data_IF_165704170463
#
_entry.id   IF_165704170463
#
_cell.length_a   1.000
_cell.length_b   1.000
_cell.length_c   1.000
_cell.angle_alpha   90.00
_cell.angle_beta   90.00
_cell.angle_gamma   90.00
#
_symmetry.space_group_name_H-M   'P 1'
#
loop_
_entity.id
_entity.type
_entity.pdbx_description
1 polymer ?
#
# COMPACT_ATOMS: atom_id res chain seq x y z
N UNK A 1 17.31 102.34 -90.97
CA UNK A 1 17.59 102.84 -89.41
C UNK A 1 15.86 102.04 -88.57
N UNK A 2 14.86 102.61 -89.21
CA UNK A 2 13.23 102.14 -87.97
C UNK A 2 13.01 100.97 -88.20
N UNK A 3 13.62 100.52 -89.33
CA UNK A 3 13.11 98.68 -89.28
C UNK A 3 13.78 98.14 -88.48
N UNK A 4 14.96 98.78 -87.94
CA UNK A 4 16.02 97.60 -87.33
C UNK A 4 15.65 97.59 -85.79
N UNK A 5 15.06 98.86 -85.37
CA UNK A 5 14.33 99.31 -83.85
C UNK A 5 12.95 98.77 -83.87
N UNK A 6 12.43 98.62 -84.92
CA UNK A 6 10.96 97.65 -84.58
C UNK A 6 11.44 95.96 -84.90
N UNK A 7 12.34 95.51 -85.31
CA UNK A 7 12.71 94.44 -85.26
C UNK A 7 12.89 93.59 -83.88
N UNK A 8 14.25 94.76 -83.45
CA UNK A 8 14.45 94.60 -82.02
C UNK A 8 13.79 95.03 -80.75
N UNK A 9 12.66 95.90 -81.24
CA UNK A 9 11.87 95.82 -79.80
C UNK A 9 10.46 94.69 -80.09
N UNK A 10 10.37 93.97 -80.94
CA UNK A 10 9.37 92.65 -81.29
C UNK A 10 10.70 91.76 -80.30
N UNK A 11 11.75 91.35 -81.01
CA UNK A 11 12.63 90.35 -79.91
C UNK A 11 12.77 90.69 -78.69
N UNK A 12 12.70 92.29 -78.27
CA UNK A 12 13.01 92.33 -76.22
C UNK A 12 11.64 91.68 -76.15
N UNK A 13 10.21 92.40 -77.18
CA UNK A 13 9.06 91.44 -76.33
C UNK A 13 8.71 90.27 -76.13
N UNK A 14 9.16 89.86 -77.45
CA UNK A 14 9.05 88.30 -77.01
C UNK A 14 10.26 87.82 -75.82
N UNK A 15 11.56 88.03 -75.54
CA UNK A 15 12.35 87.80 -74.59
C UNK A 15 11.96 88.16 -73.35
N UNK A 16 11.26 88.88 -73.17
CA UNK A 16 10.32 89.26 -72.17
C UNK A 16 9.26 88.62 -71.78
N UNK A 17 8.66 88.55 -72.76
CA UNK A 17 7.27 87.39 -72.14
C UNK A 17 7.78 85.95 -71.91
N UNK A 18 8.97 85.74 -72.49
CA UNK A 18 9.54 84.02 -72.76
C UNK A 18 10.27 84.41 -70.95
N UNK A 19 11.06 85.30 -70.46
CA UNK A 19 11.31 85.47 -69.19
C UNK A 19 10.69 85.56 -68.07
N UNK A 20 9.06 85.86 -68.56
CA UNK A 20 8.10 86.25 -67.65
C UNK A 20 7.72 84.79 -67.58
N UNK A 21 7.71 83.71 -68.22
CA UNK A 21 7.14 82.64 -68.33
C UNK A 21 7.74 81.69 -67.78
N UNK A 22 9.52 82.05 -67.48
CA UNK A 22 10.38 81.09 -67.16
C UNK A 22 10.12 81.66 -65.67
N UNK A 23 9.66 82.84 -65.41
CA UNK A 23 10.00 83.22 -63.74
C UNK A 23 8.52 82.63 -63.06
N UNK A 24 7.82 82.25 -63.94
CA UNK A 24 6.24 81.93 -63.45
C UNK A 24 6.58 80.42 -63.23
N UNK A 25 6.97 79.49 -64.73
CA UNK A 25 7.33 78.22 -64.10
C UNK A 25 8.47 78.02 -63.51
N UNK A 26 9.18 78.84 -62.83
CA UNK A 26 10.25 78.79 -62.02
C UNK A 26 9.37 78.50 -60.49
N UNK A 27 9.15 79.78 -60.60
CA UNK A 27 8.08 79.70 -59.37
C UNK A 27 7.17 78.84 -58.68
N UNK A 28 6.61 77.85 -59.91
CA UNK A 28 5.27 77.30 -59.84
C UNK A 28 6.37 76.40 -59.18
N UNK A 29 7.49 75.42 -60.11
CA UNK A 29 8.70 74.32 -59.63
C UNK A 29 9.29 74.75 -58.01
N UNK A 30 9.48 75.87 -57.54
CA UNK A 30 9.83 76.04 -56.16
C UNK A 30 8.79 75.62 -55.19
N UNK A 31 7.68 75.84 -55.73
CA UNK A 31 6.73 75.61 -54.69
C UNK A 31 6.50 74.25 -54.51
N UNK A 32 5.94 73.37 -55.84
CA UNK A 32 6.06 72.41 -56.11
C UNK A 32 7.53 71.45 -54.82
N UNK A 33 8.33 72.14 -55.04
CA UNK A 33 9.14 71.24 -54.52
C UNK A 33 9.54 71.68 -52.81
N UNK A 34 9.10 72.59 -52.44
CA UNK A 34 8.77 73.14 -51.37
C UNK A 34 7.63 72.21 -50.64
N UNK A 35 6.79 71.83 -51.31
CA UNK A 35 5.76 71.29 -50.91
C UNK A 35 6.21 69.59 -50.90
N UNK A 36 6.85 69.10 -51.75
CA UNK A 36 7.98 67.71 -51.79
C UNK A 36 8.23 68.00 -50.71
N UNK A 37 9.27 68.80 -50.16
CA UNK A 37 10.41 68.61 -48.74
C UNK A 37 9.42 68.51 -47.77
N UNK A 38 8.34 69.11 -47.68
CA UNK A 38 7.46 69.41 -46.66
C UNK A 38 6.68 67.97 -46.33
N UNK A 39 6.24 67.49 -47.57
CA UNK A 39 5.63 66.04 -47.70
C UNK A 39 6.73 64.59 -46.87
N UNK A 40 7.61 64.86 -47.48
CA UNK A 40 9.26 64.11 -47.09
C UNK A 40 9.40 64.89 -45.56
N UNK A 41 9.48 65.23 -45.03
CA UNK A 41 9.63 65.87 -43.92
C UNK A 41 8.38 64.96 -42.83
N UNK A 42 7.19 65.29 -43.44
CA UNK A 42 6.18 64.39 -42.91
C UNK A 42 6.12 62.83 -42.45
N UNK A 43 6.27 62.68 -43.60
CA UNK A 43 6.90 60.88 -44.11
C UNK A 43 8.18 60.30 -43.30
N UNK A 44 9.35 61.32 -42.90
CA UNK A 44 10.50 60.90 -42.29
C UNK A 44 9.66 60.96 -40.70
N UNK A 45 9.28 62.22 -40.00
CA UNK A 45 8.51 62.12 -38.71
C UNK A 45 7.80 60.73 -38.66
N UNK A 46 6.66 60.35 -39.32
CA UNK A 46 6.05 59.56 -39.37
C UNK A 46 6.96 57.97 -39.22
N UNK A 47 7.53 57.70 -39.92
CA UNK A 47 8.46 56.68 -40.17
C UNK A 47 9.42 56.52 -38.61
N UNK A 48 9.65 57.27 -38.24
CA UNK A 48 10.69 57.70 -37.11
C UNK A 48 9.54 57.14 -35.72
N UNK A 49 8.09 57.61 -35.77
CA UNK A 49 7.83 57.09 -35.11
C UNK A 49 7.23 55.36 -34.88
N UNK A 50 7.49 55.13 -36.08
CA UNK A 50 7.01 53.76 -36.43
C UNK A 50 8.03 52.81 -35.79
N UNK A 51 9.70 53.53 -35.61
CA UNK A 51 10.76 52.76 -35.77
C UNK A 51 10.57 52.90 -34.07
N UNK A 52 10.07 53.53 -33.33
CA UNK A 52 10.05 53.86 -32.11
C UNK A 52 8.79 52.73 -31.18
N UNK A 53 7.77 52.39 -32.14
CA UNK A 53 6.60 51.68 -31.89
C UNK A 53 7.75 50.02 -31.94
N UNK A 54 7.84 49.80 -33.00
CA UNK A 54 8.12 48.15 -33.60
C UNK A 54 9.66 48.14 -32.34
N UNK A 55 10.32 48.62 -31.91
CA UNK A 55 11.32 48.80 -30.67
C UNK A 55 10.76 48.49 -29.76
N UNK A 56 9.43 49.43 -29.11
CA UNK A 56 8.96 49.22 -27.58
C UNK A 56 8.32 47.80 -27.90
N UNK A 57 7.41 47.25 -29.28
CA UNK A 57 6.88 45.94 -29.51
C UNK A 57 7.54 45.31 -29.19
N UNK A 58 9.36 44.80 -29.57
CA UNK A 58 10.69 44.28 -29.33
C UNK A 58 10.56 43.72 -28.28
N UNK A 59 10.63 44.73 -27.37
CA UNK A 59 11.41 44.99 -26.36
C UNK A 59 9.59 43.79 -25.07
N UNK A 60 8.47 44.54 -25.45
CA UNK A 60 7.67 44.35 -25.01
C UNK A 60 7.40 42.51 -25.39
N UNK A 61 7.52 41.98 -25.92
CA UNK A 61 7.73 40.82 -26.77
C UNK A 61 8.84 40.29 -25.73
N UNK A 62 9.88 40.27 -25.78
CA UNK A 62 10.86 39.49 -25.32
C UNK A 62 10.32 39.71 -23.96
N UNK A 63 9.80 40.60 -22.83
CA UNK A 63 9.43 40.72 -21.74
C UNK A 63 8.71 39.56 -21.09
N UNK A 64 7.52 39.55 -22.48
CA UNK A 64 6.55 38.60 -22.44
C UNK A 64 7.10 36.82 -22.46
N UNK A 65 7.89 37.05 -23.43
CA UNK A 65 9.13 35.38 -23.32
C UNK A 65 9.33 34.88 -22.22
N UNK A 66 10.18 36.34 -21.51
CA UNK A 66 10.55 35.94 -20.27
C UNK A 66 9.74 35.93 -19.00
N UNK A 67 8.61 36.63 -19.06
CA UNK A 67 7.52 36.09 -18.19
C UNK A 67 7.04 34.69 -18.04
N UNK A 68 6.95 34.50 -19.66
CA UNK A 68 6.10 32.77 -19.57
C UNK A 68 7.40 31.92 -19.63
N UNK A 69 8.55 32.22 -19.22
CA UNK A 69 9.52 31.61 -19.43
C UNK A 69 9.80 31.18 -17.49
N UNK A 70 9.31 31.99 -16.74
CA UNK A 70 9.03 32.38 -15.52
C UNK A 70 8.03 31.55 -14.80
N UNK A 71 7.05 32.07 -15.49
CA UNK A 71 5.74 31.24 -15.40
C UNK A 71 5.71 29.75 -15.43
N UNK A 72 5.85 29.72 -16.53
CA UNK A 72 6.20 28.40 -16.74
C UNK A 72 7.18 26.82 -16.20
N UNK A 73 8.05 27.94 -16.11
CA UNK A 73 9.44 26.81 -15.43
C UNK A 73 8.71 26.73 -13.90
N UNK A 74 8.04 27.44 -12.97
CA UNK A 74 8.16 27.75 -11.82
C UNK A 74 6.39 26.85 -11.47
N UNK A 75 5.23 27.04 -12.08
CA UNK A 75 4.15 26.47 -12.57
C UNK A 75 4.16 25.02 -12.64
N UNK A 76 5.21 24.76 -13.85
CA UNK A 76 4.87 23.77 -14.61
C UNK A 76 6.18 22.36 -14.06
N UNK A 77 7.02 22.73 -13.47
CA UNK A 77 7.95 22.05 -13.08
C UNK A 77 8.57 22.25 -11.72
N UNK A 78 9.02 23.84 -11.25
CA UNK A 78 9.53 23.64 -9.79
C UNK A 78 8.42 23.60 -8.45
N UNK A 79 7.27 23.87 -8.36
CA UNK A 79 5.92 23.38 -7.43
C UNK A 79 5.79 22.23 -7.96
N UNK A 80 5.63 20.96 -8.64
CA UNK A 80 5.50 20.02 -8.77
C UNK A 80 6.60 19.19 -8.40
N UNK A 81 7.40 19.40 -8.56
CA UNK A 81 9.05 18.95 -7.87
C UNK A 81 8.92 19.08 -6.43
N UNK A 82 9.14 20.19 -5.83
CA UNK A 82 8.97 20.36 -4.29
C UNK A 82 7.51 20.02 -3.70
N UNK A 83 6.53 19.07 -4.49
CA UNK A 83 5.50 18.72 -3.89
C UNK A 83 6.17 17.12 -3.88
N UNK A 84 6.82 16.83 -4.65
CA UNK A 84 7.00 15.11 -4.98
C UNK A 84 8.01 14.76 -4.21
N UNK A 85 9.33 15.99 -3.67
CA UNK A 85 10.06 15.98 -2.80
C UNK A 85 9.71 16.12 -1.16
N UNK A 86 8.18 16.46 -1.17
CA UNK A 86 7.44 16.28 0.43
C UNK A 86 7.21 14.80 -0.08
N UNK A 87 6.89 14.54 -0.74
CA UNK A 87 6.09 13.28 -0.82
C UNK A 87 7.41 11.86 -0.62
N UNK A 88 8.33 12.08 -1.22
CA UNK A 88 9.22 11.28 -1.26
C UNK A 88 9.85 11.42 0.87
N UNK A 89 10.15 12.92 0.83
CA UNK A 89 10.77 12.47 2.58
C UNK A 89 9.40 11.96 3.12
N UNK A 90 8.29 11.97 3.08
CA UNK A 90 6.92 11.70 3.75
C UNK A 90 6.92 10.40 3.97
N UNK A 91 7.72 9.42 2.71
CA UNK A 91 7.08 8.21 2.45
C UNK A 91 8.91 7.37 2.92
N UNK A 92 9.86 7.88 2.72
CA UNK A 92 11.14 7.99 3.80
C UNK A 92 10.73 7.25 5.06
N UNK A 93 10.40 8.47 5.80
CA UNK A 93 9.37 8.39 7.17
C UNK A 93 8.44 7.48 7.65
N UNK A 94 7.85 7.41 6.77
CA UNK A 94 6.45 5.97 6.70
C UNK A 94 7.46 5.00 6.94
N UNK A 95 8.53 4.16 5.23
CA UNK A 95 9.51 3.11 5.47
C UNK A 95 10.42 2.99 6.79
N UNK A 96 10.73 4.01 7.45
CA UNK A 96 11.26 4.15 8.57
C UNK A 96 10.72 3.13 10.01
N UNK A 97 9.27 4.03 10.12
CA UNK A 97 8.16 3.44 10.48
C UNK A 97 7.38 2.27 10.78
N UNK A 98 7.74 2.08 9.76
CA UNK A 98 7.54 0.75 9.40
C UNK A 98 8.17 -0.45 9.47
N UNK A 99 9.60 -0.01 9.39
CA UNK A 99 10.49 -1.29 10.31
C UNK A 99 10.13 -1.16 11.37
N UNK A 100 10.00 -0.34 12.14
CA UNK A 100 9.84 -0.49 13.47
C UNK A 100 8.91 -1.29 13.96
N UNK A 101 7.66 -0.82 13.40
CA UNK A 101 6.96 -1.29 13.72
C UNK A 101 7.23 -3.16 13.58
N UNK A 102 7.71 -3.41 12.00
CA UNK A 102 7.82 -4.55 11.71
C UNK A 102 8.49 -5.27 13.19
N UNK A 103 9.63 -4.57 13.64
CA UNK A 103 10.64 -4.94 14.83
C UNK A 103 9.78 -5.36 15.42
N UNK A 104 9.14 -4.90 16.17
CA UNK A 104 8.22 -4.93 17.59
C UNK A 104 6.76 -5.96 17.29
N UNK A 105 6.58 -5.87 15.82
CA UNK A 105 5.72 -7.32 15.64
C UNK A 105 6.33 -8.59 16.05
N UNK A 106 7.30 -8.82 15.12
CA UNK A 106 8.04 -10.06 15.84
C UNK A 106 8.30 -10.15 17.07
N UNK A 107 8.51 -9.20 17.62
CA UNK A 107 9.37 -9.31 19.47
C UNK A 107 7.79 -9.94 20.41
N UNK A 108 6.80 -9.03 19.36
CA UNK A 108 5.51 -9.13 19.90
C UNK A 108 4.90 -11.07 20.14
N UNK A 109 4.91 -11.22 18.47
CA UNK A 109 4.67 -12.57 18.30
C UNK A 109 5.86 -13.84 19.32
N UNK A 110 6.92 -13.35 19.30
CA UNK A 110 8.00 -13.81 20.43
C UNK A 110 7.72 -14.13 21.82
N UNK A 111 6.61 -13.33 21.79
CA UNK A 111 6.43 -12.86 23.76
C UNK A 111 5.00 -14.37 23.32
N UNK A 112 4.44 -13.73 22.86
CA UNK A 112 3.21 -14.28 23.22
C UNK A 112 3.02 -16.33 22.30
N UNK A 113 3.91 -16.60 21.87
CA UNK A 113 4.26 -17.90 21.44
C UNK A 113 4.86 -18.39 22.98
N UNK A 114 6.01 -17.71 23.14
CA UNK A 114 6.92 -18.08 24.60
C UNK A 114 5.89 -17.72 26.02
N UNK A 115 4.97 -17.09 26.07
CA UNK A 115 3.79 -17.13 26.99
C UNK A 115 3.08 -18.86 26.85
N UNK A 116 2.58 -19.02 25.75
CA UNK A 116 1.56 -20.08 25.52
C UNK A 116 2.25 -21.68 26.01
N UNK A 117 3.44 -21.60 25.29
CA UNK A 117 4.40 -22.77 25.71
C UNK A 117 4.69 -22.72 27.26
N UNK A 118 4.92 -21.67 27.69
CA UNK A 118 4.85 -21.97 29.18
C UNK A 118 3.77 -21.85 29.81
N UNK A 119 2.31 -21.52 29.52
CA UNK A 119 1.42 -21.85 30.16
C UNK A 119 1.07 -23.42 29.97
N UNK A 120 0.86 -23.86 28.75
CA UNK A 120 0.92 -25.42 28.55
C UNK A 120 2.09 -26.10 29.45
N UNK A 121 3.23 -25.65 29.70
CA UNK A 121 4.12 -26.40 30.23
C UNK A 121 3.52 -26.95 31.76
N UNK A 122 3.27 -24.90 32.79
CA UNK A 122 2.59 -25.35 33.39
C UNK A 122 1.32 -26.06 33.68
N UNK A 123 0.21 -26.53 32.56
CA UNK A 123 -1.05 -27.21 32.69
C UNK A 123 -0.41 -28.37 32.69
N UNK A 124 0.84 -29.28 32.05
CA UNK A 124 1.19 -30.09 31.97
C UNK A 124 1.37 -30.93 33.46
N UNK A 125 2.12 -29.89 34.10
CA UNK A 125 2.94 -30.11 35.30
C UNK A 125 2.24 -30.47 36.28
N UNK A 126 0.61 -29.53 36.18
CA UNK A 126 -0.56 -29.66 37.16
C UNK A 126 -0.84 -30.93 37.24
N UNK A 127 -1.16 -31.78 36.20
CA UNK A 127 -1.94 -32.48 35.83
C UNK A 127 -0.47 -33.75 35.98
N UNK A 128 0.34 -33.74 35.58
CA UNK A 128 1.43 -34.72 36.27
C UNK A 128 1.32 -34.60 37.83
N UNK A 129 1.24 -33.52 38.68
CA UNK A 129 1.50 -33.33 40.26
C UNK A 129 -0.14 -34.26 40.53
N UNK A 130 -1.13 -33.86 40.03
CA UNK A 130 -2.10 -34.89 39.92
C UNK A 130 -2.31 -36.18 40.14
N UNK A 131 -1.42 -36.84 38.94
CA UNK A 131 -1.47 -37.69 38.65
C UNK A 131 -0.63 -38.66 40.14
N UNK A 132 0.76 -38.23 40.17
CA UNK A 132 1.52 -38.27 41.18
C UNK A 132 0.95 -38.55 42.47
N UNK A 133 0.10 -37.69 42.59
CA UNK A 133 -0.68 -37.91 44.36
C UNK A 133 -1.88 -38.81 44.05
N UNK A 134 -2.33 -39.00 42.87
CA UNK A 134 -3.50 -39.74 42.88
C UNK A 134 -3.33 -41.49 43.03
N UNK A 135 -1.63 -41.72 42.09
CA UNK A 135 -0.95 -42.55 42.99
C UNK A 135 -0.82 -42.85 43.80
N UNK A 136 0.04 -42.45 45.01
CA UNK A 136 0.35 -42.23 46.02
C UNK A 136 -0.73 -42.49 46.57
N UNK A 137 -1.87 -41.73 46.89
CA UNK A 137 -3.22 -42.52 47.37
C UNK A 137 -3.65 -43.61 47.56
N UNK A 138 -3.44 -44.35 45.92
CA UNK A 138 -4.26 -45.52 45.90
C UNK A 138 -2.95 -46.57 46.76
N UNK A 139 -1.60 -46.10 46.31
CA UNK A 139 -0.71 -47.02 47.08
C UNK A 139 -1.26 -47.09 48.56
N UNK A 140 -1.56 -45.71 49.21
CA UNK A 140 -1.96 -45.84 50.44
C UNK A 140 -3.00 -47.00 51.21
N UNK A 141 -4.10 -46.71 49.71
CA UNK A 141 -5.41 -47.78 50.18
C UNK A 141 -4.98 -48.96 50.25
N UNK A 142 -4.25 -49.84 48.92
CA UNK A 142 -3.65 -51.23 49.18
C UNK A 142 -2.43 -51.08 50.50
N UNK A 143 -2.03 -50.41 50.96
CA UNK A 143 -1.66 -50.69 52.13
C UNK A 143 -2.58 -50.85 53.26
N UNK A 144 -3.54 -49.81 53.24
CA UNK A 144 -4.61 -50.20 54.35
C UNK A 144 -5.69 -51.42 54.16
N UNK A 145 -5.33 -51.81 53.14
CA UNK A 145 -6.47 -52.87 52.32
C UNK A 145 -5.96 -54.28 53.27
N UNK A 146 -4.29 -54.00 52.55
CA UNK A 146 -3.56 -55.24 53.50
C UNK A 146 -3.31 -55.68 54.61
N UNK A 147 -2.99 -54.26 55.33
CA UNK A 147 -3.18 -54.54 56.94
C UNK A 147 -4.57 -54.90 57.57
N UNK A 148 -5.30 -54.63 56.68
CA UNK A 148 -7.07 -54.94 57.22
C UNK A 148 -7.62 -57.02 56.28
N UNK A 149 -6.37 -57.48 57.06
CA UNK A 149 -7.10 -59.05 57.32
C UNK A 149 -8.31 -59.15 57.81
N UNK A 150 -9.24 -59.58 56.42
CA UNK A 150 -10.25 -59.88 56.56
C UNK A 150 -11.72 -59.51 57.24
N UNK A 151 -11.46 -57.98 57.35
CA UNK A 151 -13.12 -57.96 57.35
C UNK A 151 -13.62 -57.42 56.04
N UNK A 152 -14.67 -58.22 55.65
CA UNK A 152 -15.54 -58.69 54.22
C UNK A 152 -15.88 -57.45 53.41
N UNK A 153 -16.65 -56.33 54.82
CA UNK A 153 -17.92 -55.14 53.95
C UNK A 153 -16.22 -54.40 53.84
N UNK A 154 -15.46 -54.06 54.39
CA UNK A 154 -14.53 -52.59 53.85
C UNK A 154 -13.77 -53.34 52.81
N UNK A 155 -13.55 -54.68 52.17
CA UNK A 155 -12.47 -55.45 51.56
C UNK A 155 -13.33 -54.83 50.50
N UNK A 156 -14.66 -55.18 50.08
CA UNK A 156 -15.20 -54.90 48.48
C UNK A 156 -15.46 -53.43 48.72
N UNK A 157 -15.71 -52.47 49.41
CA UNK A 157 -15.52 -50.41 49.27
C UNK A 157 -14.16 -50.95 48.71
N UNK A 158 -13.10 -51.25 49.11
CA UNK A 158 -11.27 -50.80 48.33
C UNK A 158 -11.61 -51.63 47.05
N UNK A 159 -11.76 -52.74 46.99
CA UNK A 159 -11.34 -53.47 45.67
C UNK A 159 -12.83 -52.74 44.79
N UNK A 160 -13.52 -51.93 45.18
CA UNK A 160 -14.60 -51.14 44.30
C UNK A 160 -13.74 -50.06 43.73
N UNK A 161 -12.90 -49.63 44.38
CA UNK A 161 -12.40 -48.25 44.45
C UNK A 161 -10.83 -48.73 43.24
N UNK A 162 -10.32 -49.86 43.63
CA UNK A 162 -9.86 -50.34 42.71
C UNK A 162 -10.00 -50.35 41.52
N UNK A 163 -11.38 -50.98 40.86
CA UNK A 163 -11.85 -51.56 39.80
C UNK A 163 -12.30 -50.45 39.20
N UNK A 164 -12.46 -49.07 39.75
CA UNK A 164 -12.55 -47.65 39.10
C UNK A 164 -11.39 -47.08 38.66
N UNK A 165 -10.17 -48.00 39.58
CA UNK A 165 -8.42 -46.89 38.39
C UNK A 165 -8.41 -47.37 37.30
N UNK A 166 -8.99 -48.11 36.50
CA UNK A 166 -9.14 -48.58 35.09
C UNK A 166 -9.74 -47.15 34.20
N UNK A 167 -11.02 -47.05 34.57
CA UNK A 167 -11.43 -45.39 34.13
C UNK A 167 -10.54 -44.52 34.26
N UNK A 168 -10.01 -44.42 35.76
CA UNK A 168 -9.38 -42.99 36.14
C UNK A 168 -8.48 -42.72 34.75
N UNK A 169 -7.40 -43.73 34.77
CA UNK A 169 -5.93 -43.74 34.16
C UNK A 169 -6.90 -43.82 32.54
N UNK A 170 -7.89 -44.03 32.16
CA UNK A 170 -8.29 -43.58 30.77
C UNK A 170 -8.61 -42.16 30.56
N UNK A 171 -9.37 -41.63 31.50
CA UNK A 171 -9.71 -40.81 32.24
C UNK A 171 -8.30 -39.86 31.83
N UNK A 172 -7.44 -39.95 32.75
CA UNK A 172 -6.15 -39.25 33.06
C UNK A 172 -5.21 -38.93 31.32
N UNK A 173 -5.70 -40.20 30.70
CA UNK A 173 -4.27 -40.74 29.76
C UNK A 173 -5.25 -39.60 28.31
N UNK A 174 -6.98 -39.51 28.34
CA UNK A 174 -7.39 -38.56 27.53
C UNK A 174 -7.60 -37.54 27.60
N UNK A 175 -7.45 -36.86 28.98
CA UNK A 175 -7.24 -35.41 29.56
C UNK A 175 -5.59 -34.73 29.23
N UNK A 176 -4.77 -35.83 29.44
CA UNK A 176 -3.60 -35.34 28.84
C UNK A 176 -3.45 -34.94 27.72
N UNK A 177 -3.94 -36.21 27.00
CA UNK A 177 -4.24 -36.36 25.22
C UNK A 177 -5.03 -35.05 24.53
N UNK A 178 -5.98 -34.32 24.97
CA UNK A 178 -6.77 -33.32 25.27
C UNK A 178 -5.83 -31.95 25.32
N UNK A 179 -5.05 -32.04 26.89
CA UNK A 179 -4.19 -30.90 26.64
C UNK A 179 -2.97 -30.90 25.82
N UNK A 180 -2.73 -31.50 25.75
CA UNK A 180 -1.35 -31.77 24.39
C UNK A 180 -2.28 -31.26 23.36
N UNK A 181 -3.05 -32.01 22.67
CA UNK A 181 -3.88 -31.37 21.32
C UNK A 181 -4.11 -29.88 21.32
N UNK A 182 -4.69 -29.34 22.65
CA UNK A 182 -5.22 -27.83 22.71
C UNK A 182 -3.89 -27.27 22.53
N UNK A 183 -3.19 -27.65 23.33
CA UNK A 183 -1.42 -27.18 23.49
C UNK A 183 -0.81 -26.61 21.62
N UNK A 184 -0.73 -27.67 20.75
CA UNK A 184 -0.73 -28.03 19.31
C UNK A 184 -1.02 -26.96 18.92
N UNK A 185 -2.68 -27.05 18.85
CA UNK A 185 -3.60 -26.02 18.12
C UNK A 185 -3.44 -24.54 18.45
N UNK A 186 -3.44 -24.28 19.66
CA UNK A 186 -2.80 -22.65 20.24
C UNK A 186 -1.59 -22.64 19.32
N UNK A 187 -0.40 -22.99 19.76
CA UNK A 187 0.72 -22.61 19.18
C UNK A 187 0.70 -22.64 17.49
N UNK A 188 -0.18 -23.69 16.59
CA UNK A 188 -0.20 -23.84 15.54
C UNK A 188 -1.24 -22.03 14.89
N UNK A 189 -2.40 -21.87 15.52
CA UNK A 189 -3.17 -21.18 15.58
C UNK A 189 -1.84 -19.37 15.81
N UNK A 190 -1.72 -19.52 16.87
CA UNK A 190 -0.68 -18.25 17.42
C UNK A 190 0.80 -18.34 16.03
N UNK A 191 0.97 -19.53 15.29
CA UNK A 191 2.00 -19.08 14.19
C UNK A 191 1.44 -18.32 12.82
N UNK A 192 -0.04 -19.07 12.66
CA UNK A 192 -0.96 -18.47 11.76
C UNK A 192 -1.32 -16.83 11.58
N UNK A 193 -1.47 -16.97 13.29
CA UNK A 193 -1.83 -15.22 13.16
C UNK A 193 -0.64 -14.51 12.86
N UNK A 194 0.83 -14.45 13.33
CA UNK A 194 1.98 -14.61 13.15
C UNK A 194 2.61 -14.26 11.35
N UNK A 195 2.04 -15.14 10.86
CA UNK A 195 1.97 -15.23 9.42
C UNK A 195 1.46 -14.42 8.63
N UNK A 196 0.18 -14.13 8.85
CA UNK A 196 -1.05 -13.00 8.95
C UNK A 196 -0.75 -12.24 8.60
N UNK A 197 0.04 -11.73 9.99
CA UNK A 197 0.56 -10.45 10.46
C UNK A 197 1.73 -9.69 9.55
N UNK A 198 2.82 -10.85 9.39
CA UNK A 198 3.59 -10.55 8.69
C UNK A 198 3.71 -10.12 7.00
N UNK A 199 2.01 -11.18 6.49
CA UNK A 199 2.26 -10.76 5.38
C UNK A 199 1.29 -8.98 4.70
N UNK A 200 0.44 -8.52 5.91
CA UNK A 200 0.10 -7.21 6.28
C UNK A 200 1.31 -6.97 6.48
N UNK A 201 2.32 -6.55 6.78
CA UNK A 201 3.63 -5.91 7.28
C UNK A 201 4.24 -5.68 5.61
N UNK A 202 4.17 -7.21 4.87
CA UNK A 202 5.16 -7.06 4.14
C UNK A 202 4.24 -6.55 2.56
N UNK A 203 3.15 -6.73 2.63
CA UNK A 203 1.81 -5.78 1.47
C UNK A 203 2.16 -4.52 1.91
N UNK A 204 2.33 -3.49 2.86
CA UNK A 204 2.04 -2.36 3.03
C UNK A 204 3.75 -1.55 2.52
N UNK A 205 4.57 -2.67 2.80
CA UNK A 205 6.14 -2.22 2.52
C UNK A 205 6.19 -2.39 0.93
N UNK A 206 5.62 -2.96 0.35
CA UNK A 206 5.45 -3.31 -1.31
C UNK A 206 4.72 -1.83 -1.61
N UNK A 207 3.52 -1.72 -1.05
CA UNK A 207 2.58 -0.93 -1.18
C UNK A 207 3.61 0.80 -0.88
N UNK A 208 4.57 0.65 0.00
CA UNK A 208 5.11 2.14 0.02
C UNK A 208 6.33 1.90 -0.56
N UNK A 209 7.20 1.19 -1.17
CA UNK A 209 7.98 0.98 -2.32
C UNK A 209 7.23 1.73 -3.96
N UNK A 210 6.10 0.74 -3.89
CA UNK A 210 5.39 1.08 -5.22
C UNK A 210 5.13 2.93 -5.22
N UNK A 211 4.69 3.27 -4.21
CA UNK A 211 4.20 4.90 -4.03
C UNK A 211 5.91 5.42 -4.48
N UNK A 212 7.29 4.89 -4.00
CA UNK A 212 8.01 5.57 -3.61
C UNK A 212 8.42 6.05 -5.29
N UNK A 213 8.71 4.40 -5.77
CA UNK A 213 8.63 4.24 -7.78
C UNK A 213 7.67 5.65 -8.16
N UNK A 214 6.90 5.11 -8.04
CA UNK A 214 5.97 6.34 -8.71
C UNK A 214 5.95 7.91 -8.67
N UNK A 215 6.52 8.03 -7.04
CA UNK A 215 6.92 9.47 -7.47
C UNK A 215 8.42 10.04 -8.16
N UNK A 216 9.07 8.85 -8.14
CA UNK A 216 10.27 8.74 -8.92
C UNK A 216 10.47 9.44 -10.14
N UNK A 217 9.27 8.22 -11.07
CA UNK A 217 8.90 8.14 -12.45
C UNK A 217 8.73 9.88 -12.40
N UNK A 218 7.09 9.99 -12.33
CA UNK A 218 6.46 11.00 -11.98
C UNK A 218 7.76 12.48 -11.94
N UNK A 219 8.71 12.31 -10.97
CA UNK A 219 9.51 13.23 -11.15
C UNK A 219 10.35 13.18 -12.42
N UNK A 220 11.26 12.25 -12.81
CA UNK A 220 11.66 12.21 -13.94
C UNK A 220 11.18 12.45 -15.35
N UNK A 221 9.77 12.21 -15.25
CA UNK A 221 8.40 12.56 -16.06
C UNK A 221 8.68 14.68 -16.40
N UNK A 222 8.46 14.95 -15.37
CA UNK A 222 8.46 16.28 -14.99
C UNK A 222 10.09 17.01 -15.68
N UNK A 223 10.88 16.24 -15.60
CA UNK A 223 12.19 16.66 -15.92
C UNK A 223 12.22 16.90 -17.29
N UNK A 224 12.33 15.54 -17.81
CA UNK A 224 11.84 15.12 -19.26
C UNK A 224 10.82 16.40 -19.93
N UNK A 225 10.06 16.38 -19.18
CA UNK A 225 9.02 17.22 -20.35
C UNK A 225 9.45 18.91 -20.14
N UNK A 226 10.37 18.77 -19.22
CA UNK A 226 11.31 20.82 -19.06
C UNK A 226 12.20 20.40 -20.02
N UNK A 227 13.24 19.31 -20.83
CA UNK A 227 13.88 19.18 -21.65
C UNK A 227 13.11 19.16 -22.91
N UNK A 228 11.81 19.02 -23.25
CA UNK A 228 11.15 17.95 -23.91
C UNK A 228 10.35 19.47 -24.88
N UNK A 229 9.92 20.67 -23.42
CA UNK A 229 9.43 21.80 -24.04
C UNK A 229 10.32 22.28 -25.05
N UNK A 230 11.72 22.74 -25.15
CA UNK A 230 12.69 23.28 -26.25
C UNK A 230 12.61 22.83 -27.52
N UNK A 231 11.42 21.55 -27.42
CA UNK A 231 11.71 21.22 -29.44
C UNK A 231 10.03 20.22 -29.70
N UNK A 232 8.91 21.47 -28.78
CA UNK A 232 7.80 21.12 -28.81
C UNK A 232 6.79 21.26 -30.92
N UNK A 233 8.01 19.45 -31.24
CA UNK A 233 6.77 19.60 -32.26
C UNK A 233 5.71 18.43 -32.21
N UNK A 234 4.45 18.85 -33.05
CA UNK A 234 3.00 18.64 -32.71
C UNK A 234 3.31 17.08 -32.47
N UNK A 235 2.03 16.86 -32.30
CA UNK A 235 1.72 15.51 -31.74
C UNK A 235 1.61 14.45 -32.69
N UNK A 236 2.77 13.46 -33.02
CA UNK A 236 3.14 12.95 -34.21
C UNK A 236 2.69 11.44 -34.52
N UNK A 237 1.57 11.06 -33.51
CA UNK A 237 0.81 9.67 -33.66
C UNK A 237 -0.57 10.17 -34.29
N UNK A 238 -1.47 9.20 -34.88
CA UNK A 238 -2.50 9.21 -35.65
C UNK A 238 -3.61 8.73 -34.76
N UNK A 239 -3.23 8.41 -32.95
CA UNK A 239 -4.03 8.45 -31.87
C UNK A 239 -4.17 9.32 -30.88
N UNK A 240 -3.19 10.52 -31.68
CA UNK A 240 -3.29 11.47 -30.65
C UNK A 240 -2.09 11.99 -29.55
N UNK A 241 -1.66 10.44 -29.38
CA UNK A 241 -0.86 10.31 -28.00
C UNK A 241 0.40 11.14 -28.44
N UNK A 242 1.35 11.31 -27.37
CA UNK A 242 2.04 12.75 -27.25
C UNK A 242 3.62 11.53 -27.28
N UNK A 243 4.26 11.62 -27.85
CA UNK A 243 5.55 11.32 -28.45
C UNK A 243 6.07 10.33 -27.09
N UNK A 244 6.04 11.21 -26.26
CA UNK A 244 6.59 11.09 -24.71
C UNK A 244 5.73 9.70 -24.10
N UNK A 245 4.48 10.25 -24.30
CA UNK A 245 3.54 9.58 -23.16
C UNK A 245 3.99 8.00 -23.79
N UNK A 246 4.32 7.43 -25.02
CA UNK A 246 4.77 6.22 -26.24
C UNK A 246 5.67 5.76 -25.17
N UNK A 247 7.21 6.76 -25.21
CA UNK A 247 8.45 6.64 -24.08
C UNK A 247 8.04 6.15 -23.00
N UNK A 248 7.44 6.79 -21.99
CA UNK A 248 7.29 6.18 -20.70
C UNK A 248 6.32 5.44 -20.45
N UNK A 249 4.77 5.28 -20.74
CA UNK A 249 4.10 4.41 -20.44
C UNK A 249 4.32 2.75 -20.75
N UNK A 250 5.73 2.61 -21.87
CA UNK A 250 6.48 0.81 -22.24
C UNK A 250 7.50 1.10 -20.76
N UNK A 251 8.47 1.89 -20.28
CA UNK A 251 9.01 1.93 -18.90
C UNK A 251 8.04 1.62 -17.71
N UNK A 252 6.62 2.11 -17.74
CA UNK A 252 6.06 2.25 -16.30
C UNK A 252 5.81 0.93 -16.24
N UNK A 253 5.80 -0.68 -17.14
CA UNK A 253 5.95 -1.83 -16.74
C UNK A 253 6.56 -2.20 -16.09
N UNK A 254 7.98 -2.23 -15.36
CA UNK A 254 8.88 -1.96 -14.41
C UNK A 254 7.83 -2.45 -13.58
N UNK A 255 6.40 -1.49 -13.13
CA UNK A 255 5.78 -1.09 -12.07
C UNK A 255 5.05 -3.01 -12.20
N UNK A 256 4.70 -3.47 -12.88
CA UNK A 256 4.17 -4.61 -13.24
C UNK A 256 4.14 -5.61 -12.25
N UNK A 257 4.83 -5.85 -12.34
CA UNK A 257 5.87 -6.90 -10.86
C UNK A 257 5.42 -6.79 -9.43
N UNK A 258 5.33 -5.26 -9.33
CA UNK A 258 4.88 -5.12 -8.15
C UNK A 258 3.74 -5.25 -7.61
N UNK A 259 3.21 -4.52 -8.50
CA UNK A 259 1.15 -5.00 -8.91
C UNK A 259 0.89 -6.33 -8.86
N UNK A 260 1.21 -7.42 -9.34
CA UNK A 260 1.81 -8.98 -9.72
C UNK A 260 1.60 -9.15 -8.25
N UNK A 261 2.66 -8.80 -7.60
CA UNK A 261 2.90 -9.32 -6.14
C UNK A 261 2.19 -8.78 -4.85
N UNK A 262 1.59 -7.60 -5.41
CA UNK A 262 0.78 -7.16 -3.89
C UNK A 262 -0.46 -7.56 -3.83
N UNK A 263 -1.06 -8.24 -5.76
CA UNK A 263 -2.12 -8.88 -5.77
C UNK A 263 -2.21 -10.64 -5.10
N UNK A 264 -0.55 -11.15 -5.86
CA UNK A 264 -0.62 -12.41 -4.96
C UNK A 264 -0.50 -12.47 -3.39
N UNK A 265 0.17 -11.66 -2.84
CA UNK A 265 0.11 -11.41 -1.86
C UNK A 265 -1.66 -11.59 -1.05
N UNK A 266 -2.34 -10.14 -1.43
CA UNK A 266 -3.80 -10.47 -0.92
C UNK A 266 -4.67 -11.53 -1.49
N UNK A 267 -4.02 -12.77 -2.59
CA UNK A 267 -4.90 -14.11 -2.70
C UNK A 267 -4.16 -14.61 -1.65
N UNK A 268 -3.03 -15.00 -1.12
CA UNK A 268 -2.48 -15.91 -0.47
C UNK A 268 -3.37 -15.65 1.68
N UNK A 269 -3.46 -13.74 1.54
CA UNK A 269 -4.33 -14.06 2.80
C UNK A 269 -6.08 -15.01 2.47
N UNK A 270 -6.47 -15.02 1.70
CA UNK A 270 -7.89 -15.38 0.97
C UNK A 270 -7.55 -16.64 1.46
N UNK A 271 -6.66 -16.99 0.71
CA UNK A 271 -6.69 -19.07 1.26
C UNK A 271 -6.40 -19.22 2.28
N UNK A 272 -5.63 -18.27 3.16
CA UNK A 272 -5.06 -18.70 4.92
C UNK A 272 -6.34 -18.74 5.54
N UNK A 273 -7.11 -17.81 5.30
CA UNK A 273 -8.95 -17.67 5.89
C UNK A 273 -9.56 -19.41 5.94
N UNK A 274 -9.21 -20.02 4.91
CA UNK A 274 -10.20 -21.31 4.22
C UNK A 274 -9.90 -22.37 5.07
N UNK A 275 -8.09 -22.45 5.47
CA UNK A 275 -7.61 -23.29 5.46
C UNK A 275 -7.95 -23.75 7.34
N UNK A 276 -7.87 -22.15 8.15
CA UNK A 276 -8.60 -22.67 9.48
C UNK A 276 -9.63 -22.77 9.77
N UNK A 277 -10.84 -22.40 8.94
CA UNK A 277 -11.76 -22.98 9.33
C UNK A 277 -11.79 -24.82 8.76
N UNK A 278 -11.29 -25.09 8.19
CA UNK A 278 -10.91 -26.46 7.64
C UNK A 278 -9.87 -27.24 8.95
N UNK A 279 -9.22 -26.65 9.59
CA UNK A 279 -8.61 -27.67 10.67
C UNK A 279 -9.33 -27.73 11.81
N UNK A 280 -9.89 -26.23 12.16
CA UNK A 280 -11.02 -26.72 13.20
C UNK A 280 -12.33 -27.65 13.04
N UNK A 281 -12.66 -27.61 11.79
CA UNK A 281 -13.82 -28.82 11.74
C UNK A 281 -12.91 -30.14 12.21
N UNK A 282 -11.98 -30.54 11.32
CA UNK A 282 -10.79 -31.79 11.30
C UNK A 282 -10.68 -31.83 12.80
N UNK A 283 -10.09 -31.56 13.50
CA UNK A 283 -9.94 -31.10 15.18
C UNK A 283 -10.96 -31.31 15.72
N UNK A 284 -12.52 -31.09 15.88
CA UNK A 284 -13.93 -31.19 16.37
C UNK A 284 -14.02 -32.65 16.07
N UNK A 285 -13.71 -32.77 15.37
CA UNK A 285 -14.50 -34.60 15.02
C UNK A 285 -13.46 -35.31 15.42
N UNK A 286 -11.97 -35.37 15.75
CA UNK A 286 -11.35 -36.01 16.39
C UNK A 286 -11.30 -35.85 18.02
N UNK A 287 -11.77 -35.18 18.75
CA UNK A 287 -11.91 -35.05 19.91
C UNK A 287 -12.95 -35.48 20.06
N UNK A 288 -13.86 -35.27 19.62
CA UNK A 288 -15.37 -35.91 19.90
C UNK A 288 -14.98 -37.38 19.68
N UNK A 289 -14.59 -38.10 18.37
CA UNK A 289 -14.47 -39.13 18.86
C UNK A 289 -13.44 -40.21 19.47
N UNK A 290 -13.04 -39.22 20.29
CA UNK A 290 -12.03 -40.02 21.10
C UNK A 290 -12.61 -40.01 22.61
N UNK A 291 -13.56 -38.81 22.52
CA UNK A 291 -14.38 -38.98 24.03
C UNK A 291 -15.35 -39.80 23.96
N UNK A 292 -16.24 -40.16 23.10
CA UNK A 292 -16.95 -41.17 23.09
C UNK A 292 -16.07 -42.60 22.99
N UNK A 293 -14.89 -42.75 22.58
CA UNK A 293 -14.27 -44.10 22.59
C UNK A 293 -14.06 -44.13 24.20
N UNK A 294 -13.85 -43.53 25.23
CA UNK A 294 -13.82 -43.61 26.17
C UNK A 294 -14.93 -43.55 27.36
N UNK A 295 -15.93 -43.04 26.94
CA UNK A 295 -17.17 -43.61 27.31
C UNK A 295 -18.29 -44.65 26.59
N UNK A 296 -17.79 -45.16 25.63
CA UNK A 296 -17.93 -46.59 25.10
C UNK A 296 -17.16 -47.29 25.99
N UNK A 297 -15.92 -47.41 26.86
CA UNK A 297 -14.95 -48.02 27.83
C UNK A 297 -15.98 -47.94 28.92
N UNK A 298 -15.90 -47.17 29.10
CA UNK A 298 -16.75 -46.92 30.60
C UNK A 298 -17.89 -47.89 30.41
N UNK A 299 -18.80 -47.57 29.42
CA UNK A 299 -19.96 -48.10 29.30
C UNK A 299 -19.97 -49.79 29.42
N UNK A 300 -18.68 -50.70 28.52
CA UNK A 300 -18.67 -51.84 29.17
C UNK A 300 -18.19 -52.04 30.55
N UNK A 301 -17.48 -51.81 31.03
CA UNK A 301 -16.72 -51.81 32.33
C UNK A 301 -18.26 -51.78 32.84
N UNK A 302 -19.14 -50.55 33.21
CA UNK A 302 -20.61 -50.74 33.98
C UNK A 302 -21.34 -51.86 33.54
N UNK A 303 -21.55 -52.08 32.56
CA UNK A 303 -21.97 -53.30 32.16
C UNK A 303 -21.29 -55.07 32.43
N UNK A 304 -20.10 -55.32 31.97
CA UNK A 304 -19.45 -56.19 33.17
C UNK A 304 -19.57 -56.30 34.66
N UNK A 305 -19.50 -54.97 35.44
CA UNK A 305 -19.96 -54.46 36.74
C UNK A 305 -21.18 -55.40 36.87
N UNK A 306 -22.23 -54.73 36.40
CA UNK A 306 -23.82 -55.16 36.19
C UNK A 306 -23.93 -56.59 36.31
N UNK A 307 -23.43 -56.90 35.74
CA UNK A 307 -23.53 -58.69 35.12
C UNK A 307 -22.87 -59.58 36.22
N UNK A 308 -21.67 -58.88 36.50
CA UNK A 308 -21.12 -60.08 38.01
C UNK A 308 -21.90 -59.63 38.83
N UNK A 309 -22.38 -58.78 39.44
CA UNK A 309 -23.30 -58.19 40.74
C UNK A 309 -24.90 -59.02 40.28
N UNK A 310 -25.72 -58.83 39.37
CA UNK A 310 -26.83 -59.46 39.36
C UNK A 310 -27.07 -60.74 39.09
N UNK A 311 -26.04 -61.72 39.59
CA UNK A 311 -26.21 -63.11 40.23
C UNK A 311 -25.58 -63.06 41.65
N UNK A 312 -25.44 -62.08 42.49
CA UNK A 312 -25.73 -61.87 44.00
C UNK A 312 -25.78 -60.56 44.49
N UNK A 313 -27.71 -60.45 44.93
CA UNK A 313 -27.79 -59.41 45.21
C UNK A 313 -28.75 -58.55 44.82
N UNK A 314 -29.90 -58.11 45.72
CA UNK A 314 -31.31 -57.27 44.64
C UNK A 314 -30.57 -56.30 44.40
N UNK A 315 -30.81 -55.54 43.25
CA UNK A 315 -30.40 -54.35 43.14
C UNK A 315 -31.10 -52.91 43.49
N UNK A 316 -30.35 -52.42 45.01
CA UNK A 316 -30.92 -51.06 45.10
C UNK A 316 -30.02 -50.13 44.66
N UNK A 317 -31.21 -49.11 43.62
CA UNK A 317 -30.32 -47.80 43.06
C UNK A 317 -28.73 -47.51 43.30
N UNK A 318 -28.19 -47.97 42.26
CA UNK A 318 -26.92 -46.85 42.00
C UNK A 318 -27.27 -45.70 41.12
N UNK A 319 -26.84 -44.52 42.04
CA UNK A 319 -26.96 -43.30 41.65
C UNK A 319 -25.77 -42.61 41.57
N UNK A 320 -25.09 -42.84 40.25
CA UNK A 320 -23.58 -42.22 39.78
C UNK A 320 -24.08 -40.90 39.63
N UNK A 321 -23.62 -40.20 40.66
CA UNK A 321 -23.23 -38.17 41.16
C UNK A 321 -21.81 -38.09 40.23
N UNK A 322 -21.98 -37.68 39.43
CA UNK A 322 -21.04 -36.37 38.56
C UNK A 322 -21.03 -35.58 39.18
N UNK A 323 -19.88 -35.09 39.70
CA UNK A 323 -19.87 -33.62 40.40
C UNK A 323 -19.64 -32.53 39.29
N UNK A 324 -20.54 -31.32 39.18
CA UNK A 324 -20.44 -30.34 38.47
C UNK A 324 -19.45 -29.92 38.60
N UNK A 325 -18.29 -29.64 37.38
CA UNK A 325 -16.97 -28.64 37.30
C UNK A 325 -17.67 -27.72 36.11
#
# INVERSE_FOLDING_TARGET
>A
MSYCHKAQSNEDSSIRSELEMFKYRNSCLIDQLRQKSMEYSKLTSHMNSLYKQIDALSKRCQLNEALERLTLSERAVKEPLAIIDKIEKGLRNFEDNLQLVKSENIKSQQAAIALSLREQNNSQSYLEQIERLQRENLSLLHLKNSERGNQSDQSDQIQHFLDFMSSYDALYSFTMGVLRKLGQMRTAYLEKVAYAGQLDLELMHVQSSLLVTYAQVERLKLLLKNVAQHKRIRPVSYHGEDYFDRLVKPELSFLLPFKLHASRLKKLKRSDSINIDLETEKNEESIETEFLRIFDYAKCMISLVKNFFCQKMPVKKLVIFFPRI
#
